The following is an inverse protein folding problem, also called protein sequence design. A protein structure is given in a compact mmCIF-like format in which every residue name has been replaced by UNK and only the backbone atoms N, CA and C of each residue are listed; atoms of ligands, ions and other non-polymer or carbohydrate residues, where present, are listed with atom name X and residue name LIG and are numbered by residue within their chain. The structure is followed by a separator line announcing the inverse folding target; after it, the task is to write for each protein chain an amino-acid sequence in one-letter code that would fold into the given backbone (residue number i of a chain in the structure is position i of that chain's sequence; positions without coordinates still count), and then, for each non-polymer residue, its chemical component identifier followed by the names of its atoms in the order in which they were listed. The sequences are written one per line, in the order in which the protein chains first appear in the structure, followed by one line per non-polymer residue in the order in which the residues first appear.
data_IF_547916827230
#
_entry.id   IF_547916827230
#
_cell.length_a   1.000
_cell.length_b   1.000
_cell.length_c   1.000
_cell.angle_alpha   90.00
_cell.angle_beta   90.00
_cell.angle_gamma   90.00
#
_symmetry.space_group_name_H-M   'P 1'
#
loop_
_entity.id
_entity.type
_entity.pdbx_description
1 polymer ?
#
# COMPACT_ATOMS: atom_id res chain seq x y z
N UNK A 1 -5.56 -9.48 -7.48
CA UNK A 1 -5.56 -9.51 -6.02
C UNK A 1 -6.54 -10.71 -5.74
N UNK A 2 -6.64 -11.32 -4.50
CA UNK A 2 -7.47 -11.99 -3.84
C UNK A 2 -7.73 -11.15 -2.72
N UNK A 3 -7.07 -10.71 -2.28
CA UNK A 3 -6.86 -9.75 -0.52
C UNK A 3 -8.11 -9.03 -0.53
N UNK A 4 -8.29 -8.93 0.67
CA UNK A 4 -9.47 -8.08 1.40
C UNK A 4 -9.43 -6.69 0.57
N UNK A 5 -10.61 -6.21 -0.12
CA UNK A 5 -10.05 -4.72 -0.97
C UNK A 5 -11.73 -4.15 -0.77
N UNK A 6 -11.80 -2.93 -0.88
CA UNK A 6 -12.96 -2.34 -1.33
C UNK A 6 -13.11 -1.65 -3.34
N UNK A 7 -12.40 -2.52 -3.58
CA UNK A 7 -12.05 -2.41 -5.12
C UNK A 7 -12.25 -1.35 -5.51
N UNK A 8 -11.77 -0.19 -4.79
CA UNK A 8 -11.40 0.88 -5.35
C UNK A 8 -10.47 0.76 -6.90
N UNK A 9 -9.27 -0.07 -7.14
CA UNK A 9 -8.48 -0.42 -8.11
C UNK A 9 -8.54 -1.67 -8.10
N UNK A 10 -10.07 -2.28 -8.42
CA UNK A 10 -10.05 -3.73 -8.93
C UNK A 10 -9.01 -4.98 -8.24
N UNK A 11 -9.12 -4.57 -6.97
CA UNK A 11 -8.40 -5.27 -5.73
C UNK A 11 -6.83 -5.12 -5.70
N UNK A 12 -6.64 -4.16 -6.16
CA UNK A 12 -5.17 -3.43 -5.85
C UNK A 12 -4.84 -2.80 -4.59
N UNK A 13 -6.07 -2.35 -4.02
CA UNK A 13 -6.33 -1.06 -2.90
C UNK A 13 -6.48 -2.25 -1.79
N UNK A 14 -5.35 -3.15 -1.42
CA UNK A 14 -5.16 -4.44 -0.64
C UNK A 14 -5.58 -3.76 0.87
N UNK A 15 -6.13 -3.89 2.21
CA UNK A 15 -6.67 -4.09 3.12
C UNK A 15 -6.16 -4.98 4.30
N UNK A 16 -5.86 -5.99 3.71
CA UNK A 16 -5.16 -6.83 4.69
C UNK A 16 -4.33 -7.83 3.88
N UNK A 17 -3.34 -7.70 3.76
CA UNK A 17 -2.49 -8.66 2.95
C UNK A 17 -2.39 -10.42 3.20
N UNK A 18 -2.55 -10.32 4.30
CA UNK A 18 -2.71 -12.17 4.81
C UNK A 18 -3.95 -12.37 5.42
N UNK A 19 -4.80 -12.22 4.29
CA UNK A 19 -6.08 -12.63 4.50
C UNK A 19 -6.69 -12.81 2.73
N UNK A 20 -7.65 -13.32 2.84
CA UNK A 20 -8.77 -14.15 1.54
C UNK A 20 -9.99 -12.82 1.48
N UNK A 21 -10.34 -12.29 0.27
CA UNK A 21 -11.22 -11.36 0.63
C UNK A 21 -12.91 -12.19 0.55
N UNK A 22 -13.50 -11.92 1.78
CA UNK A 22 -14.76 -12.97 2.33
C UNK A 22 -15.69 -13.19 1.32
N UNK A 23 -15.73 -12.38 0.16
CA UNK A 23 -16.82 -12.63 -1.07
C UNK A 23 -16.22 -13.62 -2.10
N UNK A 24 -15.03 -14.14 -1.66
CA UNK A 24 -14.13 -14.91 -3.09
C UNK A 24 -13.78 -16.40 -2.10
N UNK A 25 -13.71 -16.25 -0.93
CA UNK A 25 -13.18 -17.68 -0.18
C UNK A 25 -12.22 -16.93 1.13
N UNK A 26 -12.46 -18.32 1.79
CA UNK A 26 -11.55 -18.30 2.96
C UNK A 26 -9.99 -18.80 2.62
N UNK A 27 -9.39 -18.47 3.94
CA UNK A 27 -7.76 -19.66 4.14
C UNK A 27 -7.53 -20.60 3.76
N UNK A 28 -8.75 -21.75 4.61
CA UNK A 28 -8.62 -22.72 4.63
C UNK A 28 -9.05 -23.05 2.94
N UNK A 29 -9.86 -22.59 2.26
CA UNK A 29 -10.46 -22.88 0.93
C UNK A 29 -9.26 -22.73 -0.19
N UNK A 30 -8.19 -21.27 0.58
CA UNK A 30 -7.14 -21.50 -0.15
C UNK A 30 -5.97 -22.46 0.02
N UNK A 31 -5.93 -22.92 1.08
CA UNK A 31 -5.22 -24.04 1.25
C UNK A 31 -5.39 -25.42 0.63
N UNK A 32 -6.88 -25.72 0.42
CA UNK A 32 -7.51 -26.05 -0.08
C UNK A 32 -6.81 -26.44 -1.87
N UNK A 33 -6.71 -25.31 -2.39
CA UNK A 33 -6.91 -25.14 -3.68
C UNK A 33 -5.48 -25.59 -4.12
N UNK A 34 -4.48 -24.89 -3.48
CA UNK A 34 -3.06 -25.01 -3.36
C UNK A 34 -2.93 -26.48 -3.62
N UNK A 35 -3.21 -27.23 -2.36
CA UNK A 35 -3.15 -28.65 -2.45
C UNK A 35 -3.80 -29.42 -3.45
N UNK A 36 -4.98 -29.15 -3.88
CA UNK A 36 -5.37 -29.80 -5.37
C UNK A 36 -5.02 -29.55 -6.19
N UNK A 37 -3.74 -28.11 -6.84
CA UNK A 37 -3.57 -27.80 -8.05
C UNK A 37 -1.45 -28.47 -7.55
N UNK A 38 -1.43 -28.84 -6.18
CA UNK A 38 -0.21 -29.12 -6.40
C UNK A 38 0.04 -30.64 -6.70
N UNK A 39 -1.05 -31.11 -6.41
CA UNK A 39 -1.28 -32.69 -6.56
C UNK A 39 -1.70 -33.31 -8.26
N UNK A 40 -1.90 -32.11 -9.41
CA UNK A 40 -1.98 -32.16 -10.42
C UNK A 40 -0.23 -31.56 -11.37
N UNK A 41 0.36 -30.96 -10.80
CA UNK A 41 1.59 -30.71 -10.66
C UNK A 41 1.55 -29.31 -11.26
N UNK A 42 0.73 -28.45 -10.27
CA UNK A 42 0.22 -26.82 -11.42
C UNK A 42 1.09 -26.05 -9.99
N UNK A 43 2.20 -25.31 -9.96
CA UNK A 43 2.24 -24.45 -9.10
C UNK A 43 1.54 -23.05 -8.95
N UNK A 44 1.09 -22.34 -8.00
CA UNK A 44 0.83 -20.96 -8.05
C UNK A 44 2.01 -20.56 -7.48
N UNK A 45 1.27 -18.82 -8.29
CA UNK A 45 2.27 -17.49 -8.10
C UNK A 45 0.91 -16.57 -7.41
N UNK A 46 1.32 -15.56 -6.54
CA UNK A 46 0.82 -14.73 -5.76
C UNK A 46 0.88 -13.48 -6.16
N UNK A 47 0.02 -12.41 -6.74
CA UNK A 47 0.18 -11.43 -6.44
C UNK A 47 0.75 -10.49 -5.39
N UNK A 48 1.73 -9.65 -4.99
CA UNK A 48 1.87 -9.35 -4.32
C UNK A 48 1.98 -7.36 -4.90
N UNK A 49 1.36 -6.62 -3.67
CA UNK A 49 1.31 -5.32 -4.00
C UNK A 49 2.06 -4.47 -3.26
N UNK A 50 3.24 -4.23 -3.07
CA UNK A 50 4.09 -3.83 -1.67
C UNK A 50 4.58 -2.16 -2.06
N UNK A 51 3.63 -1.21 -3.11
CA UNK A 51 4.01 -0.16 -3.39
C UNK A 51 3.00 0.45 -2.50
N UNK A 52 2.18 0.29 -2.16
CA UNK A 52 0.57 0.95 -1.29
C UNK A 52 0.10 -0.20 -0.81
N UNK A 53 -1.37 0.23 -0.01
CA UNK A 53 -2.20 -0.16 0.32
C UNK A 53 -3.37 0.62 0.29
N UNK A 54 -4.49 -0.14 0.81
CA UNK A 54 -5.53 0.78 0.90
C UNK A 54 -6.21 1.57 1.97
N UNK A 55 -6.47 2.63 1.80
CA UNK A 55 -6.26 3.20 2.86
C UNK A 55 -7.42 2.89 3.85
N UNK A 56 -7.83 2.10 3.80
CA UNK A 56 -8.95 0.80 4.57
C UNK A 56 -8.05 0.12 5.75
N UNK A 57 -6.51 -0.04 4.90
CA UNK A 57 -5.53 -0.70 5.83
C UNK A 57 -5.40 -0.50 7.42
N UNK A 58 -5.12 -1.18 8.30
CA UNK A 58 -4.94 -1.11 9.20
C UNK A 58 -3.97 0.34 9.82
N UNK A 59 -2.53 0.02 9.26
CA UNK A 59 -1.42 0.69 8.96
C UNK A 59 -1.68 2.73 8.31
N UNK A 60 -2.57 2.39 7.69
CA UNK A 60 -3.31 4.05 7.04
C UNK A 60 -3.90 4.41 8.21
N UNK A 61 -4.81 3.63 9.02
CA UNK A 61 -6.28 4.37 9.41
C UNK A 61 -5.10 4.78 10.91
N UNK A 62 -4.29 4.27 11.61
CA UNK A 62 -3.04 4.23 12.21
C UNK A 62 -2.54 5.68 12.32
N UNK A 63 -1.64 5.55 10.72
CA UNK A 63 -1.08 7.06 10.09
C UNK A 63 -1.82 8.23 10.44
N UNK A 64 -2.92 8.28 9.95
CA UNK A 64 -3.80 9.27 9.96
C UNK A 64 -4.52 9.90 11.00
N UNK A 65 -4.84 8.99 11.62
CA UNK A 65 -5.03 9.27 13.45
C UNK A 65 -4.15 9.39 14.77
N UNK A 66 -3.04 9.46 13.97
CA UNK A 66 -1.54 9.83 14.73
C UNK A 66 -0.92 11.22 14.28
N UNK A 67 -0.14 11.76 15.01
CA UNK A 67 0.95 13.11 15.18
C UNK A 67 1.36 12.94 13.97
N UNK A 68 1.62 14.09 13.52
CA UNK A 68 3.04 14.21 12.28
C UNK A 68 4.29 14.09 13.17
N UNK A 69 5.26 13.41 12.23
CA UNK A 69 5.95 12.47 12.49
C UNK A 69 6.08 11.92 13.78
N UNK A 70 5.23 10.94 13.98
CA UNK A 70 4.86 9.76 14.48
C UNK A 70 5.22 8.52 13.55
N UNK A 71 5.93 7.61 14.05
CA UNK A 71 6.27 5.90 13.73
C UNK A 71 4.49 5.51 12.60
N UNK A 72 3.99 5.55 13.35
CA UNK A 72 2.57 5.55 12.21
C UNK A 72 2.49 5.97 10.85
N UNK A 73 2.56 7.49 11.29
CA UNK A 73 2.78 8.30 10.00
C UNK A 73 4.03 7.81 8.47
N UNK A 74 5.08 7.20 9.56
CA UNK A 74 6.68 6.98 9.20
C UNK A 74 6.12 5.81 7.86
N UNK A 75 5.37 5.15 8.28
CA UNK A 75 5.37 4.11 7.23
C UNK A 75 4.43 4.53 5.95
N UNK A 76 4.11 5.43 5.73
CA UNK A 76 4.01 6.39 4.54
C UNK A 76 4.45 7.31 4.25
N UNK A 77 4.34 8.19 3.52
CA UNK A 77 4.56 9.12 2.81
C UNK A 77 4.00 10.96 2.98
N UNK A 78 3.96 11.07 4.11
CA UNK A 78 3.40 12.28 4.86
C UNK A 78 4.62 13.40 4.66
N UNK A 79 3.76 14.61 3.89
CA UNK A 79 5.33 16.14 4.33
C UNK A 79 3.32 17.14 4.31
N UNK A 80 4.47 18.38 5.07
CA UNK A 80 3.21 19.26 4.87
C UNK A 80 3.25 20.33 3.63
N UNK A 81 2.19 21.00 3.27
CA UNK A 81 1.81 21.42 2.12
C UNK A 81 2.39 22.50 2.14
N UNK A 82 2.76 23.40 0.94
CA UNK A 82 3.81 24.85 0.13
C UNK A 82 1.91 26.27 0.87
N UNK A 83 2.10 26.69 0.63
CA UNK A 83 1.82 28.45 0.61
C UNK A 83 1.95 28.68 2.38
N UNK A 84 0.90 29.74 2.80
CA UNK A 84 0.78 30.42 3.44
C UNK A 84 0.32 29.15 4.55
N UNK A 85 -1.02 28.81 4.55
CA UNK A 85 -1.38 27.77 5.67
C UNK A 85 -1.53 26.41 5.01
N UNK A 86 -0.44 26.25 4.26
CA UNK A 86 -0.29 24.51 3.71
C UNK A 86 -1.36 23.82 2.56
N UNK A 87 -1.91 24.91 2.21
CA UNK A 87 -2.95 24.64 1.06
C UNK A 87 -2.84 24.25 -0.25
N UNK A 88 -2.02 24.18 -0.92
CA UNK A 88 -1.30 23.65 -1.78
C UNK A 88 -0.31 22.23 -1.48
N UNK A 89 -0.16 21.16 -2.47
CA UNK A 89 0.70 20.47 -2.38
C UNK A 89 2.13 20.17 -1.89
N UNK A 90 2.68 19.61 -1.47
CA UNK A 90 4.16 19.61 -1.16
C UNK A 90 4.91 19.48 -2.68
N UNK A 91 4.70 18.70 -3.57
CA UNK A 91 5.40 19.03 -4.95
C UNK A 91 4.29 19.09 -6.16
N UNK A 92 4.66 19.40 -6.96
CA UNK A 92 4.33 19.25 -8.86
C UNK A 92 3.81 17.50 -9.23
N UNK A 93 3.90 16.55 -8.19
CA UNK A 93 3.77 15.01 -8.71
C UNK A 93 2.93 14.40 -8.86
N UNK A 94 2.81 14.25 -10.13
CA UNK A 94 0.94 13.72 -10.97
C UNK A 94 1.47 12.13 -10.82
N UNK A 95 -0.12 11.90 -10.38
CA UNK A 95 -0.92 10.25 -10.31
C UNK A 95 -0.87 9.43 -11.24
N UNK A 96 -0.80 8.12 -11.61
CA UNK A 96 -1.62 7.40 -12.93
C UNK A 96 -2.95 7.77 -13.06
N UNK A 97 -3.71 8.00 -12.03
CA UNK A 97 -5.13 7.67 -11.83
C UNK A 97 -5.89 9.45 -11.67
N UNK A 98 -4.99 10.54 -11.08
CA UNK A 98 -5.50 11.73 -10.29
C UNK A 98 -4.59 12.73 -11.11
N UNK A 99 -4.84 14.18 -11.09
CA UNK A 99 -4.08 15.25 -11.78
C UNK A 99 -2.63 15.29 -10.57
N UNK A 100 -2.93 15.00 -9.41
CA UNK A 100 -1.82 14.93 -8.40
C UNK A 100 -1.58 13.78 -7.48
N UNK A 101 -0.23 13.38 -7.60
CA UNK A 101 0.08 12.67 -6.49
C UNK A 101 0.01 12.82 -4.94
N UNK A 102 -0.05 13.74 -4.43
CA UNK A 102 -0.80 14.13 -3.47
C UNK A 102 -2.07 14.42 -3.13
N UNK A 103 -2.80 13.90 -1.94
CA UNK A 103 -4.11 14.49 -1.23
C UNK A 103 -3.73 14.56 0.31
N UNK A 104 -4.90 16.08 0.46
CA UNK A 104 -4.69 16.30 2.30
C UNK A 104 -5.08 15.51 2.22
N UNK A 105 -4.58 15.14 3.66
CA UNK A 105 -5.43 14.31 4.60
C UNK A 105 -6.95 13.80 5.53
N UNK A 106 -7.23 15.24 5.20
CA UNK A 106 -8.50 15.60 5.30
C UNK A 106 -9.77 15.07 4.69
N UNK A 107 -9.68 14.97 3.67
CA UNK A 107 -10.12 13.94 2.60
C UNK A 107 -10.55 11.99 3.28
N UNK A 108 -8.90 12.04 3.96
CA UNK A 108 -9.52 10.38 5.10
C UNK A 108 -9.79 10.53 6.29
N UNK A 109 -10.07 12.01 6.21
CA UNK A 109 -10.49 12.37 7.73
C UNK A 109 -9.19 12.78 8.61
N UNK A 110 -8.38 12.98 8.11
CA UNK A 110 -6.75 13.40 8.88
C UNK A 110 -7.17 14.53 9.33
N UNK A 111 -6.21 14.80 10.46
CA UNK A 111 -6.31 16.92 11.43
C UNK A 111 -5.43 17.24 11.31
N UNK A 112 -4.38 16.89 10.77
CA UNK A 112 -2.94 17.67 10.85
C UNK A 112 -2.14 18.43 10.01
N UNK A 113 -3.16 18.16 9.04
CA UNK A 113 -3.20 19.91 7.77
C UNK A 113 -1.69 18.94 7.24
N UNK A 114 -1.52 17.99 7.04
CA UNK A 114 -0.69 17.27 5.97
C UNK A 114 -1.27 16.38 4.77
N UNK A 115 -0.50 16.57 3.85
CA UNK A 115 -0.89 15.67 2.41
C UNK A 115 -0.27 14.37 2.24
N UNK A 116 -0.24 13.27 2.11
CA UNK A 116 -0.22 12.15 1.57
C UNK A 116 -0.04 11.82 0.27
N UNK A 117 1.21 10.76 0.00
CA UNK A 117 1.31 10.50 -1.16
C UNK A 117 0.90 9.36 -1.76
N UNK A 118 0.03 9.27 -3.20
CA UNK A 118 -0.17 8.03 -3.82
C UNK A 118 0.27 8.50 -5.07
N UNK A 119 1.11 6.85 -5.74
CA UNK A 119 1.51 7.09 -7.18
C UNK A 119 0.14 6.75 -8.11
N UNK A 120 -0.98 6.19 -7.55
CA UNK A 120 -1.78 5.71 -8.16
C UNK A 120 -3.08 6.47 -7.46
N UNK A 121 -4.51 6.01 -7.28
CA UNK A 121 -5.43 6.30 -6.38
C UNK A 121 -5.27 7.15 -5.15
N UNK A 122 -6.42 8.02 -4.73
CA UNK A 122 -6.51 8.60 -3.29
C UNK A 122 -6.13 7.31 -2.16
N UNK A 123 -7.63 6.72 -2.82
CA UNK A 123 -7.41 5.38 -2.19
C UNK A 123 -6.23 4.33 -1.85
N UNK A 124 -5.21 4.45 -2.38
CA UNK A 124 -3.87 3.90 -2.38
C UNK A 124 -2.82 4.97 -2.30
N UNK A 125 -2.66 4.97 -0.73
CA UNK A 125 -1.47 5.71 0.04
C UNK A 125 0.06 4.70 -0.32
N UNK A 126 1.06 4.89 -0.49
CA UNK A 126 2.14 4.68 -0.96
C UNK A 126 3.00 4.49 0.15
N UNK A 127 3.41 3.54 0.34
CA UNK A 127 4.47 3.01 1.36
C UNK A 127 6.02 3.99 1.35
N UNK A 128 6.32 4.13 2.95
CA UNK A 128 7.94 4.73 2.67
C UNK A 128 8.27 3.31 2.81
N UNK A 129 9.27 3.19 1.50
CA UNK A 129 10.14 2.04 1.69
C UNK A 129 11.66 2.43 2.25
N UNK A 130 11.88 3.59 2.48
CA UNK A 130 12.81 3.92 3.60
C UNK A 130 13.02 3.81 5.01
N UNK A 131 11.83 2.96 5.71
CA UNK A 131 11.23 2.83 6.57
C UNK A 131 11.50 0.86 6.52
N UNK A 132 12.32 0.92 7.41
CA UNK A 132 12.61 -0.51 7.63
C UNK A 132 11.79 -1.77 8.08
N UNK A 133 10.52 -1.06 9.10
CA UNK A 133 9.40 -1.98 9.65
C UNK A 133 8.60 -2.36 8.52
N UNK A 134 8.42 -1.27 7.15
CA UNK A 134 7.59 -1.62 6.38
C UNK A 134 8.46 -2.62 5.37
N UNK A 135 9.50 -2.93 5.30
CA UNK A 135 10.33 -4.16 4.91
C UNK A 135 10.16 -5.03 5.71
N UNK A 136 10.28 -5.05 7.05
CA UNK A 136 9.92 -6.42 7.71
C UNK A 136 8.46 -6.71 8.16
N UNK A 137 7.48 -5.80 7.52
CA UNK A 137 6.00 -6.72 7.38
C UNK A 137 6.03 -7.11 6.27
N UNK A 138 6.58 -6.79 4.98
CA UNK A 138 6.42 -7.59 3.28
C UNK A 138 7.16 -8.86 3.64
N UNK A 139 8.25 -8.78 4.17
CA UNK A 139 8.94 -9.87 4.53
C UNK A 139 8.01 -11.19 5.35
N UNK A 140 7.05 -10.87 6.54
CA UNK A 140 6.15 -11.18 7.40
C UNK A 140 5.13 -12.04 5.90
N UNK A 141 4.89 -10.71 5.63
CA UNK A 141 3.45 -11.51 4.63
C UNK A 141 4.61 -12.80 3.44
N UNK A 142 5.39 -12.24 2.89
CA UNK A 142 5.86 -12.88 1.84
C UNK A 142 6.18 -14.33 2.64
N UNK A 143 6.28 -14.68 3.82
CA UNK A 143 6.85 -15.56 4.72
C UNK A 143 5.37 -16.47 4.69
N UNK A 144 4.33 -15.58 5.29
CA UNK A 144 3.14 -16.23 5.79
C UNK A 144 2.51 -16.84 4.40
N UNK A 145 2.50 -16.32 2.79
CA UNK A 145 2.02 -17.33 2.09
C UNK A 145 2.86 -17.94 1.22
N UNK A 146 4.12 -18.41 1.32
CA UNK A 146 5.11 -19.59 1.68
C UNK A 146 4.75 -20.77 2.30
N UNK A 147 4.78 -20.25 3.80
CA UNK A 147 4.60 -21.07 4.88
C UNK A 147 3.25 -21.90 4.43
N UNK A 148 2.00 -21.11 3.31
CA UNK A 148 0.41 -21.81 2.61
C UNK A 148 0.80 -22.95 1.92
N UNK A 149 2.27 -22.87 1.04
CA UNK A 149 2.49 -23.77 -0.14
C UNK A 149 2.65 -22.18 -1.15
N UNK A 150 2.44 -21.77 -1.26
CA UNK A 150 2.84 -20.99 -2.52
C UNK A 150 3.76 -20.84 -2.89
N UNK A 151 4.44 -21.20 -4.61
CA UNK A 151 5.45 -21.09 -4.79
C UNK A 151 6.12 -20.14 -5.31
N UNK A 152 5.49 -18.69 -5.20
CA UNK A 152 6.08 -17.94 -5.89
C UNK A 152 5.31 -16.45 -6.06
N UNK A 153 5.84 -15.44 -6.58
CA UNK A 153 5.14 -14.37 -6.64
C UNK A 153 5.42 -13.44 -7.27
N UNK A 154 4.53 -12.64 -8.08
CA UNK A 154 4.48 -11.51 -8.98
C UNK A 154 4.37 -10.07 -8.06
N UNK A 155 5.60 -9.40 -8.47
CA UNK A 155 5.62 -8.21 -7.62
C UNK A 155 5.16 -7.08 -8.35
N UNK A 156 4.31 -6.70 -7.77
CA UNK A 156 3.14 -5.35 -8.91
C UNK A 156 3.94 -4.38 -8.64
N UNK A 157 4.45 -3.25 -9.23
CA UNK A 157 5.31 -1.77 -9.25
C UNK A 157 6.44 -1.89 -9.11
N UNK A 158 6.93 -3.35 -8.83
CA UNK A 158 8.65 -3.35 -8.31
C UNK A 158 9.47 -2.31 -8.40
N UNK A 159 9.89 -1.69 -9.69
CA UNK A 159 10.36 -0.55 -9.96
C UNK A 159 10.05 0.84 -9.18
N UNK A 160 9.20 0.69 -8.35
CA UNK A 160 8.39 2.04 -8.18
C UNK A 160 8.37 2.38 -6.47
N UNK A 161 8.51 1.15 -5.48
CA UNK A 161 9.07 1.30 -4.22
C UNK A 161 10.08 2.21 -3.61
N UNK A 162 10.99 2.34 -4.17
CA UNK A 162 11.94 3.63 -3.87
C UNK A 162 11.98 5.03 -4.41
N UNK A 163 11.52 5.88 -3.48
CA UNK A 163 11.11 7.59 -3.91
C UNK A 163 12.19 7.66 -3.58
N UNK A 164 12.34 9.24 -4.66
CA UNK A 164 14.00 10.25 -4.04
C UNK A 164 12.72 11.41 -3.03
N UNK A 165 12.79 10.80 -1.94
CA UNK A 165 12.14 11.91 -0.79
C UNK A 165 13.17 12.79 0.15
N UNK A 166 14.40 13.04 -0.61
CA UNK A 166 15.13 14.19 -0.51
C UNK A 166 14.71 15.25 -0.49
N UNK A 167 14.64 16.18 0.53
CA UNK A 167 14.43 17.60 0.04
C UNK A 167 15.31 18.75 -0.28
N UNK A 168 14.82 20.05 -1.07
CA UNK A 168 13.55 20.02 -1.32
C UNK A 168 13.04 18.57 -2.42
N UNK A 169 11.59 18.26 -1.84
CA UNK A 169 11.27 16.76 -3.18
C UNK A 169 11.37 17.74 -4.81
N UNK A 170 12.34 16.97 -5.24
CA UNK A 170 12.61 16.66 -6.62
C UNK A 170 11.03 16.97 -7.57
N UNK A 171 11.43 17.35 -8.94
CA UNK A 171 10.03 17.44 -10.11
C UNK A 171 10.54 15.44 -9.88
N UNK A 172 8.85 15.04 -10.58
CA UNK A 172 8.69 13.63 -10.86
C UNK A 172 9.85 13.32 -12.22
N UNK A 173 10.45 12.62 -12.68
CA UNK A 173 11.06 12.25 -13.80
C UNK A 173 10.06 11.46 -14.66
#
# INVERSE_FOLDING_TARGET
PFYPSELADGGYDVADYRNVDPRIGTLEEFDKLIEELHKVGIRVFVDIVPNHSSNLHIWFKEAIASEPGSAARNRYIFRDGKGVNGELPPADWVSHFAPSAWTHESVMGGKHNQWYMHWFAPEQPDFNWDNREVHDEFLKTLKFWADRGVDGFRIDVAHALKKDLSEPLRSMP
#
